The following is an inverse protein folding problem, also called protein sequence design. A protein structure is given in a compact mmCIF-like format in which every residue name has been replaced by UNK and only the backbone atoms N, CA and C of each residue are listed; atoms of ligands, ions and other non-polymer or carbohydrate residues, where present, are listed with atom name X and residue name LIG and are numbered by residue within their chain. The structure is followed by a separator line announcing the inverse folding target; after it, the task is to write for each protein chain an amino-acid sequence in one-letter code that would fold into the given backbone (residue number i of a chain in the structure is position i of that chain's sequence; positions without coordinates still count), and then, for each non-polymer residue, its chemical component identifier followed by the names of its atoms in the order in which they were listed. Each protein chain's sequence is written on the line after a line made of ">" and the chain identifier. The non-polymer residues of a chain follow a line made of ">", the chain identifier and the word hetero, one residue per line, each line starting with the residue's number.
data_IF_619750581980
#
_entry.id   IF_619750581980
#
_cell.length_a   1.000
_cell.length_b   1.000
_cell.length_c   1.000
_cell.angle_alpha   90.00
_cell.angle_beta   90.00
_cell.angle_gamma   90.00
#
_symmetry.space_group_name_H-M   'P 1'
#
loop_
_entity.id
_entity.type
_entity.pdbx_description
1 polymer ?
#
# COMPACT_ATOMS: atom_id res chain seq x y z
N UNK A 1 -0.94 27.25 23.97
CA UNK A 1 -1.29 26.22 23.25
C UNK A 1 -2.06 24.97 23.41
N UNK A 2 -3.46 24.59 22.91
CA UNK A 2 -4.29 23.53 23.17
C UNK A 2 -3.52 22.51 23.54
N UNK A 3 -3.57 21.96 24.90
CA UNK A 3 -3.27 20.67 25.37
C UNK A 3 -3.83 19.20 24.09
N UNK A 4 -4.78 19.77 23.06
CA UNK A 4 -5.36 19.09 22.92
C UNK A 4 -4.60 18.49 21.79
N UNK A 5 -4.35 19.63 20.83
CA UNK A 5 -3.28 19.86 19.62
C UNK A 5 -2.23 18.81 20.20
N UNK A 6 -1.74 19.07 20.82
CA UNK A 6 -0.68 18.70 21.49
C UNK A 6 -0.39 16.74 21.76
N UNK A 7 -1.26 16.43 22.24
CA UNK A 7 -1.40 15.14 22.55
C UNK A 7 -2.45 14.12 21.26
N UNK A 8 -2.67 14.80 19.95
CA UNK A 8 -2.62 14.33 18.89
C UNK A 8 -1.57 14.41 18.28
N UNK A 9 -0.30 15.80 18.09
CA UNK A 9 0.49 15.25 17.27
C UNK A 9 1.68 14.04 18.10
N UNK A 10 1.45 14.38 19.42
CA UNK A 10 2.26 12.57 20.12
C UNK A 10 1.53 11.40 19.64
N UNK A 11 -0.13 11.34 19.43
CA UNK A 11 -0.18 10.32 18.73
C UNK A 11 -0.18 10.22 17.43
N UNK A 12 -0.09 11.23 16.33
CA UNK A 12 0.45 11.22 14.89
C UNK A 12 1.86 10.38 15.04
N UNK A 13 2.73 10.93 16.08
CA UNK A 13 4.45 10.44 16.06
C UNK A 13 4.43 8.90 16.12
N UNK A 14 3.49 8.51 17.34
CA UNK A 14 3.37 6.94 17.97
C UNK A 14 2.72 6.44 16.63
N UNK A 15 1.69 7.11 15.75
CA UNK A 15 1.59 5.93 14.81
C UNK A 15 2.57 5.94 13.28
N UNK A 16 3.29 7.03 13.38
CA UNK A 16 4.47 7.20 12.29
C UNK A 16 5.22 6.40 12.31
N UNK A 17 6.06 6.12 13.69
CA UNK A 17 6.70 5.46 14.50
C UNK A 17 6.51 3.75 14.48
N UNK A 18 5.59 3.15 14.94
CA UNK A 18 4.71 2.16 14.22
C UNK A 18 4.55 1.60 13.43
N UNK A 19 4.38 2.51 12.11
CA UNK A 19 4.19 2.08 10.86
C UNK A 19 5.26 1.31 10.61
N UNK A 20 5.07 -0.03 10.00
CA UNK A 20 5.88 -0.94 9.52
C UNK A 20 6.33 -0.28 8.12
N UNK A 21 7.66 -0.52 7.39
CA UNK A 21 7.35 -0.18 6.08
C UNK A 21 7.23 -1.54 5.14
N UNK A 22 6.71 -0.76 4.00
CA UNK A 22 6.00 -1.48 3.01
C UNK A 22 7.39 -2.36 2.32
N UNK A 23 6.57 -3.83 2.41
CA UNK A 23 7.53 -4.86 1.70
C UNK A 23 6.67 -5.35 0.33
N UNK A 24 7.61 -5.19 -0.59
CA UNK A 24 7.31 -5.95 -2.05
C UNK A 24 8.18 -7.59 -2.60
N UNK A 25 7.60 -8.08 -2.85
CA UNK A 25 8.39 -9.03 -3.50
C UNK A 25 8.56 -8.96 -5.21
N UNK A 26 9.58 -9.37 -5.67
CA UNK A 26 10.42 -8.74 -6.80
C UNK A 26 10.48 -10.17 -7.41
N UNK A 27 10.10 -9.86 -8.98
CA UNK A 27 10.35 -10.98 -9.41
C UNK A 27 11.98 -12.03 -9.39
N UNK A 28 12.46 -11.31 -9.30
CA UNK A 28 13.77 -12.29 -9.14
C UNK A 28 13.77 -12.61 -7.83
N UNK A 29 12.65 -12.53 -6.92
CA UNK A 29 12.77 -13.41 -5.52
C UNK A 29 13.06 -12.57 -4.32
N UNK A 30 13.85 -11.43 -4.90
CA UNK A 30 14.66 -10.34 -3.61
C UNK A 30 13.36 -9.25 -3.09
N UNK A 31 12.85 -8.94 -2.42
CA UNK A 31 12.33 -8.04 -1.85
C UNK A 31 12.90 -6.84 -1.82
N UNK A 32 12.22 -5.92 -1.90
CA UNK A 32 12.06 -4.51 -1.97
C UNK A 32 11.13 -3.50 -0.80
N UNK A 33 11.68 -2.43 -0.23
CA UNK A 33 11.09 -2.00 1.29
C UNK A 33 10.67 -0.82 0.47
N UNK A 34 9.65 0.22 1.27
CA UNK A 34 9.66 1.26 0.76
C UNK A 34 8.58 2.28 1.82
N UNK A 35 9.22 3.24 2.07
CA UNK A 35 7.96 4.14 3.26
C UNK A 35 6.91 4.79 2.73
N UNK A 36 6.81 4.14 1.47
CA UNK A 36 5.24 4.82 0.93
C UNK A 36 4.18 3.50 1.73
N UNK A 37 2.99 4.08 1.70
CA UNK A 37 2.10 3.12 2.12
C UNK A 37 2.14 1.85 0.47
N UNK A 38 1.19 1.13 0.80
CA UNK A 38 1.22 -0.10 -0.84
C UNK A 38 0.33 0.55 -1.86
N UNK A 39 -1.07 1.15 -1.73
CA UNK A 39 -1.72 2.16 -2.58
C UNK A 39 -1.36 3.05 -3.13
N UNK A 40 -0.46 3.98 -2.60
CA UNK A 40 0.17 4.95 -2.86
C UNK A 40 1.19 4.91 -3.72
N UNK A 41 2.07 3.55 -3.55
CA UNK A 41 3.09 3.19 -4.30
C UNK A 41 2.99 2.57 -5.42
N UNK A 42 1.56 1.81 -5.19
CA UNK A 42 1.32 1.09 -6.94
C UNK A 42 0.34 2.27 -7.67
N UNK A 43 -0.28 3.17 -7.19
CA UNK A 43 -0.95 4.39 -8.21
C UNK A 43 0.01 4.99 -8.61
N UNK A 44 1.21 5.69 -7.72
CA UNK A 44 2.37 6.56 -8.43
C UNK A 44 3.20 5.57 -9.59
N UNK A 45 3.85 4.61 -9.15
CA UNK A 45 4.60 4.13 -10.36
C UNK A 45 4.46 2.54 -10.80
N UNK A 46 2.89 2.15 -10.60
CA UNK A 46 2.83 0.88 -10.77
C UNK A 46 3.44 -0.47 -10.32
N UNK A 47 4.00 -1.14 -10.82
CA UNK A 47 4.50 -2.66 -10.18
C UNK A 47 6.22 -2.36 -10.78
N UNK A 48 6.29 -1.31 -11.65
CA UNK A 48 7.90 -0.94 -11.50
C UNK A 48 8.55 -0.13 -10.54
N UNK A 49 9.85 -0.85 -9.80
CA UNK A 49 11.07 -0.34 -9.22
C UNK A 49 12.19 0.31 -9.79
N UNK A 50 12.80 0.68 -9.17
CA UNK A 50 14.49 0.40 -9.63
C UNK A 50 14.88 -0.64 -9.86
N UNK A 51 14.66 -1.67 -8.52
CA UNK A 51 15.43 -2.86 -8.43
C UNK A 51 14.78 -3.93 -9.14
N UNK A 52 13.94 -3.90 -10.17
CA UNK A 52 12.94 -4.68 -10.71
C UNK A 52 11.40 -4.69 -10.39
N UNK A 53 10.56 -5.95 -11.44
CA UNK A 53 9.03 -5.40 -11.39
C UNK A 53 8.59 -6.29 -9.74
N UNK A 54 7.60 -5.75 -9.00
CA UNK A 54 6.74 -6.57 -8.38
C UNK A 54 5.78 -7.54 -8.57
N UNK A 55 5.88 -8.56 -8.04
CA UNK A 55 5.36 -9.73 -8.46
C UNK A 55 4.42 -10.14 -7.17
N UNK A 56 4.55 -9.51 -5.91
CA UNK A 56 3.57 -10.00 -4.65
C UNK A 56 3.57 -8.88 -3.90
N UNK A 57 2.85 -8.82 -3.24
CA UNK A 57 2.83 -7.63 -1.79
C UNK A 57 2.52 -9.45 -0.62
N UNK A 58 3.64 -9.23 0.15
CA UNK A 58 3.30 -10.58 1.14
C UNK A 58 2.22 -10.38 2.60
N UNK A 59 1.10 -10.77 2.40
CA UNK A 59 0.20 -10.56 3.61
C UNK A 59 0.35 -11.67 5.05
N UNK A 60 -0.40 -11.06 5.81
CA UNK A 60 0.20 -12.35 7.02
C UNK A 60 -0.26 -13.60 7.03
N UNK A 61 0.81 -14.24 7.40
CA UNK A 61 0.32 -15.93 7.63
C UNK A 61 -0.82 -15.97 8.88
N UNK A 62 -2.41 -16.07 8.72
CA UNK A 62 -3.14 -16.25 9.74
C UNK A 62 -4.64 -16.42 9.84
N UNK A 63 -5.85 -16.04 10.37
CA UNK A 63 -6.69 -15.94 10.40
C UNK A 63 -7.22 -14.14 10.35
N UNK A 64 -7.41 -13.79 9.24
CA UNK A 64 -7.05 -12.74 8.42
C UNK A 64 -8.61 -12.70 8.20
N UNK A 65 -9.47 -11.58 8.52
CA UNK A 65 -10.54 -11.07 9.03
C UNK A 65 -11.39 -10.82 7.61
N UNK A 66 -12.68 -10.88 7.48
CA UNK A 66 -13.04 -10.45 5.44
C UNK A 66 -12.59 -9.45 4.99
N UNK A 67 -12.46 -8.04 5.58
CA UNK A 67 -12.70 -7.16 5.13
C UNK A 67 -10.84 -6.80 4.97
N UNK A 68 -9.75 -7.45 5.35
CA UNK A 68 -8.65 -7.64 5.34
C UNK A 68 -8.41 -8.46 3.91
N UNK A 69 -8.70 -9.36 4.60
CA UNK A 69 -8.61 -10.61 2.73
C UNK A 69 -9.03 -9.75 1.55
N UNK A 70 -10.51 -9.00 1.31
CA UNK A 70 -10.64 -8.10 0.51
C UNK A 70 -9.65 -7.24 0.02
N UNK A 71 -9.32 -6.62 1.12
CA UNK A 71 -7.73 -5.48 0.89
C UNK A 71 -6.56 -6.41 0.08
N UNK A 72 -6.57 -7.06 0.78
CA UNK A 72 -5.32 -8.10 0.46
C UNK A 72 -5.11 -8.30 -1.43
N UNK A 73 -6.54 -9.04 -1.67
CA UNK A 73 -7.31 -9.52 -3.01
C UNK A 73 -7.45 -8.34 -4.06
N UNK A 74 -7.98 -6.88 -3.66
CA UNK A 74 -7.59 -5.98 -4.29
C UNK A 74 -5.88 -5.71 -4.78
N UNK A 75 -5.07 -6.00 -3.70
CA UNK A 75 -3.64 -5.23 -4.02
C UNK A 75 -3.05 -6.58 -5.34
N UNK A 76 -3.19 -7.58 -4.56
CA UNK A 76 -2.85 -8.75 -5.39
C UNK A 76 -3.37 -8.12 -7.16
N UNK A 77 -4.57 -7.83 -6.93
CA UNK A 77 -5.33 -7.47 -8.51
C UNK A 77 -4.76 -6.61 -9.27
N UNK A 78 -4.47 -5.71 -8.36
CA UNK A 78 -4.08 -4.31 -9.05
C UNK A 78 -2.59 -4.50 -9.50
N UNK A 79 -1.61 -5.46 -8.59
CA UNK A 79 -0.07 -6.08 -9.22
C UNK A 79 -0.11 -7.06 -10.47
N UNK A 80 -1.63 -7.48 -10.58
CA UNK A 80 -1.62 -8.32 -11.90
C UNK A 80 -2.01 -7.49 -13.02
N UNK A 81 -2.38 -5.89 -12.67
CA UNK A 81 -3.07 -5.21 -13.51
C UNK A 81 -1.86 -4.42 -14.02
N UNK A 82 -0.50 -4.89 -13.22
CA UNK A 82 0.27 -3.32 -13.60
C UNK A 82 0.30 -2.61 -12.61
N UNK A 83 -0.37 -2.27 -11.64
CA UNK A 83 -0.71 -0.81 -10.77
C UNK A 83 -2.30 -0.66 -10.52
N UNK A 84 -1.96 0.45 -9.81
CA UNK A 84 -3.80 1.37 -9.79
C UNK A 84 -4.21 2.53 -10.83
N UNK A 85 -3.32 2.90 -11.82
CA UNK A 85 -3.75 3.48 -12.51
C UNK A 85 -4.47 3.53 -13.32
N UNK A 86 -5.68 2.38 -13.32
CA UNK A 86 -6.72 1.94 -14.48
C UNK A 86 -8.00 2.12 -13.17
N UNK A 87 -7.50 1.90 -12.35
CA UNK A 87 -8.84 1.75 -11.42
C UNK A 87 -8.66 3.22 -10.93
N UNK A 88 -8.19 3.79 -11.37
CA UNK A 88 -8.53 5.56 -10.87
C UNK A 88 -9.25 6.36 -11.93
N UNK A 89 -8.84 6.16 -13.10
CA UNK A 89 -9.05 6.30 -14.33
C UNK A 89 -10.81 5.94 -14.55
N UNK A 90 -10.95 4.95 -13.88
CA UNK A 90 -12.42 4.35 -14.09
C UNK A 90 -13.28 5.69 -12.98
N UNK A 91 -12.36 5.96 -11.73
CA UNK A 91 -13.25 6.70 -10.51
C UNK A 91 -13.67 7.96 -11.24
N UNK A 92 -12.61 8.75 -11.79
CA UNK A 92 -12.90 10.01 -12.55
C UNK A 92 -14.35 9.92 -13.80
N UNK A 93 -14.21 8.69 -14.44
CA UNK A 93 -14.92 8.45 -15.12
C UNK A 93 -16.40 8.83 -14.94
N UNK A 94 -16.96 8.48 -13.42
CA UNK A 94 -18.48 8.77 -12.95
C UNK A 94 -18.76 10.20 -12.76
N UNK A 95 -18.41 11.20 -13.69
CA UNK A 95 -19.16 12.25 -13.50
C UNK A 95 -19.37 12.51 -14.92
N UNK A 96 -21.10 11.88 -15.00
CA UNK A 96 -22.25 11.94 -15.56
C UNK A 96 -23.39 12.89 -15.20
#
# INVERSE_FOLDING_TARGET
>A
MDGRVKRLEAAIQEYQRARKPTVFLLEDGSTFITEEDVFSYLVSHGVETPRGRIVAYPHGEGDIDSLSRSLYELIDEGISNGGFGDLLDGLESDTV
#
